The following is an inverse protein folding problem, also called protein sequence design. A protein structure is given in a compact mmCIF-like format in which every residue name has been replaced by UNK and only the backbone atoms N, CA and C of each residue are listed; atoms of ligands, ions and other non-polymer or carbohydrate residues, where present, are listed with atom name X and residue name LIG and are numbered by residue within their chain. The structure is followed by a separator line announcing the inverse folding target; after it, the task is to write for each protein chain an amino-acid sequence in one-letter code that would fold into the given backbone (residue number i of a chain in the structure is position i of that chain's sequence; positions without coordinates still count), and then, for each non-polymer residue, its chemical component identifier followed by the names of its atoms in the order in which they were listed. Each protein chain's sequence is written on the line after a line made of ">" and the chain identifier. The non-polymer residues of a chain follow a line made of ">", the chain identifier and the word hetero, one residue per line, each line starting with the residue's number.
data_IF_457894891592
#
_entry.id   IF_457894891592
#
_cell.length_a   1.000
_cell.length_b   1.000
_cell.length_c   1.000
_cell.angle_alpha   90.00
_cell.angle_beta   90.00
_cell.angle_gamma   90.00
#
_symmetry.space_group_name_H-M   'P 1'
#
loop_
_entity.id
_entity.type
_entity.pdbx_description
1 polymer ?
#
# COMPACT_ATOMS: atom_id res chain seq x y z
N UNK A 1 -15.38 -41.04 -31.76
CA UNK A 1 -16.44 -39.88 -31.36
C UNK A 1 -16.07 -40.04 -29.85
N UNK A 2 -15.12 -39.36 -29.26
CA UNK A 2 -15.11 -38.68 -27.95
C UNK A 2 -14.50 -36.95 -28.01
N UNK A 3 -15.31 -36.47 -27.70
CA UNK A 3 -15.07 -34.88 -27.64
C UNK A 3 -14.75 -34.59 -26.69
N UNK A 4 -13.41 -33.80 -27.08
CA UNK A 4 -12.44 -32.62 -26.41
C UNK A 4 -12.72 -31.09 -25.84
N UNK A 5 -13.34 -31.20 -24.55
CA UNK A 5 -13.15 -29.73 -24.08
C UNK A 5 -12.22 -29.26 -23.77
N UNK A 6 -12.03 -27.80 -24.17
CA UNK A 6 -11.12 -27.09 -24.52
C UNK A 6 -10.88 -26.02 -23.15
N UNK A 7 -9.77 -25.71 -22.89
CA UNK A 7 -8.87 -24.88 -21.96
C UNK A 7 -9.79 -23.52 -21.32
N UNK A 8 -10.69 -23.02 -22.37
CA UNK A 8 -11.40 -21.77 -22.00
C UNK A 8 -12.54 -22.08 -20.78
N UNK A 9 -13.12 -23.36 -20.30
CA UNK A 9 -14.16 -23.20 -19.39
C UNK A 9 -13.63 -23.33 -18.05
N UNK A 10 -12.05 -23.44 -17.30
CA UNK A 10 -12.06 -23.35 -16.32
C UNK A 10 -11.47 -21.70 -15.64
N UNK A 11 -10.92 -20.88 -16.65
CA UNK A 11 -11.24 -19.23 -16.52
C UNK A 11 -12.13 -19.18 -16.04
N UNK A 12 -13.36 -19.20 -16.79
CA UNK A 12 -15.08 -18.33 -16.48
C UNK A 12 -15.17 -18.47 -14.55
N UNK A 13 -14.87 -20.04 -14.61
CA UNK A 13 -15.18 -20.18 -12.66
C UNK A 13 -14.55 -19.46 -11.91
N UNK A 14 -13.41 -18.85 -12.37
CA UNK A 14 -12.66 -18.19 -10.94
C UNK A 14 -13.20 -16.81 -10.77
N UNK A 15 -13.20 -16.12 -11.84
CA UNK A 15 -13.75 -15.18 -11.64
C UNK A 15 -15.00 -14.72 -10.78
N UNK A 16 -15.86 -15.76 -11.50
CA UNK A 16 -17.48 -15.96 -10.82
C UNK A 16 -17.76 -16.54 -9.59
N UNK A 17 -16.15 -16.82 -8.62
CA UNK A 17 -16.04 -17.44 -7.19
C UNK A 17 -15.98 -15.99 -6.72
N UNK A 18 -14.68 -14.98 -7.35
CA UNK A 18 -14.56 -13.77 -6.24
C UNK A 18 -15.93 -12.74 -6.32
N UNK A 19 -16.47 -13.24 -7.18
CA UNK A 19 -18.16 -12.31 -7.58
C UNK A 19 -19.32 -12.87 -6.30
N UNK A 20 -18.92 -13.86 -6.60
CA UNK A 20 -20.13 -14.41 -5.16
C UNK A 20 -19.48 -14.52 -3.85
N UNK A 21 -18.53 -13.98 -3.47
CA UNK A 21 -17.86 -13.36 -2.11
C UNK A 21 -18.46 -11.95 -1.82
N UNK A 22 -18.34 -11.22 -2.90
CA UNK A 22 -18.48 -9.60 -3.24
C UNK A 22 -19.97 -9.73 -2.51
N UNK A 23 -21.04 -10.60 -3.68
CA UNK A 23 -22.68 -10.26 -3.07
C UNK A 23 -22.98 -10.92 -1.87
N UNK A 24 -22.03 -11.79 -1.46
CA UNK A 24 -22.68 -12.39 0.30
C UNK A 24 -22.81 -11.49 1.22
N UNK A 25 -21.27 -10.21 1.10
CA UNK A 25 -21.13 -9.04 2.19
C UNK A 25 -22.67 -8.30 2.26
N UNK A 26 -22.69 -7.91 0.80
CA UNK A 26 -23.82 -6.83 0.94
C UNK A 26 -25.31 -7.48 1.53
N UNK A 27 -25.47 -8.73 1.11
CA UNK A 27 -26.93 -9.03 2.17
C UNK A 27 -27.06 -9.46 3.31
N UNK A 28 -25.47 -9.30 3.58
CA UNK A 28 -25.25 -9.19 5.35
C UNK A 28 -25.62 -8.01 6.20
N UNK A 29 -26.24 -6.77 5.45
CA UNK A 29 -26.25 -5.36 5.57
C UNK A 29 -27.19 -4.71 5.60
N UNK A 30 -28.54 -5.42 5.32
CA UNK A 30 -30.24 -4.90 5.70
C UNK A 30 -31.05 -4.66 6.74
N UNK A 31 -31.17 -4.08 7.24
CA UNK A 31 -32.20 -4.35 8.61
C UNK A 31 -33.48 -4.47 8.06
N UNK A 32 -34.11 -5.32 8.08
CA UNK A 32 -35.19 -5.46 7.63
C UNK A 32 -36.35 -4.82 8.42
N UNK A 33 -37.51 -4.00 7.94
CA UNK A 33 -38.44 -3.23 8.84
C UNK A 33 -39.55 -4.07 9.14
N UNK A 34 -40.28 -4.33 9.92
CA UNK A 34 -41.43 -4.31 10.35
C UNK A 34 -42.14 -3.00 11.09
N UNK A 35 -43.25 -2.57 11.22
CA UNK A 35 -44.16 -1.59 11.92
C UNK A 35 -44.93 -2.11 13.06
N UNK A 36 -44.81 -1.33 14.11
CA UNK A 36 -45.87 -1.93 15.08
C UNK A 36 -45.92 -1.30 16.68
N UNK A 37 -46.34 0.03 16.61
CA UNK A 37 -47.16 0.93 18.15
C UNK A 37 -46.69 0.49 19.66
N UNK A 38 -46.54 1.18 20.06
CA UNK A 38 -47.23 2.32 21.35
C UNK A 38 -45.77 2.24 22.55
N UNK A 39 -45.90 3.43 22.68
CA UNK A 39 -45.14 3.68 24.73
C UNK A 39 -45.94 3.41 25.89
N UNK A 40 -44.92 3.08 26.45
CA UNK A 40 -45.47 2.66 27.76
C UNK A 40 -44.39 3.34 28.90
N UNK A 41 -44.40 3.61 30.27
CA UNK A 41 -43.36 4.26 30.69
C UNK A 41 -42.71 3.01 31.90
N UNK A 42 -41.58 3.05 31.94
CA UNK A 42 -41.05 2.01 33.09
C UNK A 42 -39.51 2.25 33.74
N UNK A 43 -39.45 3.07 34.49
CA UNK A 43 -37.54 3.10 34.85
C UNK A 43 -37.09 1.64 35.58
N UNK A 44 -36.16 1.59 34.84
CA UNK A 44 -34.93 1.52 35.81
C UNK A 44 -33.35 0.90 35.29
N UNK A 45 -32.32 0.60 35.94
CA UNK A 45 -30.99 1.08 35.72
C UNK A 45 -29.96 -0.04 35.24
N UNK A 46 -28.44 0.04 34.60
CA UNK A 46 -27.56 -0.86 34.66
C UNK A 46 -27.29 -1.55 33.57
N UNK A 47 -26.35 -1.22 33.11
CA UNK A 47 -25.88 -2.53 32.27
C UNK A 47 -24.59 -1.83 31.39
N UNK A 48 -23.21 -1.97 32.06
CA UNK A 48 -22.14 -1.88 30.78
C UNK A 48 -22.14 -3.17 29.81
N UNK A 49 -21.53 -3.06 28.63
CA UNK A 49 -20.44 -3.48 27.69
C UNK A 49 -20.91 -4.01 26.45
N UNK A 50 -20.71 -2.95 25.77
CA UNK A 50 -20.31 -3.56 23.98
C UNK A 50 -18.62 -3.14 23.47
N UNK A 51 -17.90 -4.63 23.71
CA UNK A 51 -16.48 -4.67 23.35
C UNK A 51 -16.63 -4.85 22.08
N UNK A 52 -15.89 -4.08 21.18
CA UNK A 52 -15.15 -5.09 19.55
C UNK A 52 -14.45 -6.12 20.05
N UNK A 53 -14.54 -7.09 19.32
CA UNK A 53 -13.85 -8.14 19.42
C UNK A 53 -13.11 -8.50 17.87
N UNK A 54 -11.41 -7.78 18.77
CA UNK A 54 -10.57 -7.98 18.46
C UNK A 54 -9.84 -9.31 17.65
N UNK A 55 -9.37 -9.36 17.05
CA UNK A 55 -8.63 -10.59 16.30
C UNK A 55 -7.41 -11.17 16.66
N UNK A 56 -7.51 -12.12 17.05
CA UNK A 56 -6.09 -12.47 18.32
C UNK A 56 -4.96 -13.33 17.85
N UNK A 57 -4.10 -12.57 17.15
CA UNK A 57 -2.56 -13.27 17.01
C UNK A 57 -2.21 -14.04 17.92
N UNK A 58 -2.11 -15.39 17.60
CA UNK A 58 -1.17 -16.29 18.53
C UNK A 58 0.21 -15.86 18.30
N UNK A 59 0.91 -16.23 19.59
CA UNK A 59 2.23 -15.91 20.16
C UNK A 59 2.98 -17.40 19.35
N UNK A 60 4.16 -16.75 19.19
CA UNK A 60 5.40 -17.72 18.86
C UNK A 60 6.67 -17.04 19.55
N UNK A 61 6.72 -18.01 20.30
CA UNK A 61 8.05 -17.54 21.50
C UNK A 61 9.42 -17.66 21.23
N UNK A 62 10.63 -17.39 21.57
CA UNK A 62 10.57 -16.46 23.00
C UNK A 62 12.24 -16.26 22.93
N UNK A 63 12.66 -15.53 23.96
CA UNK A 63 13.87 -15.00 24.43
C UNK A 63 14.96 -13.62 23.35
N UNK A 64 14.47 -12.61 23.62
CA UNK A 64 15.47 -11.65 24.30
C UNK A 64 14.50 -10.53 25.30
N UNK A 65 14.47 -10.84 26.19
CA UNK A 65 14.26 -10.13 27.62
C UNK A 65 15.48 -9.24 27.87
N UNK A 66 16.26 -8.42 27.21
CA UNK A 66 17.11 -7.03 28.08
C UNK A 66 16.60 -6.08 28.22
N UNK A 67 16.23 -5.23 29.05
CA UNK A 67 16.20 -3.93 29.58
C UNK A 67 15.25 -3.11 28.37
N UNK A 68 14.26 -2.86 28.81
CA UNK A 68 12.99 -1.89 28.03
C UNK A 68 13.77 -0.31 28.63
N UNK A 69 14.96 0.14 28.03
CA UNK A 69 15.05 1.66 28.19
C UNK A 69 14.44 2.28 27.16
N UNK A 70 13.65 3.47 28.31
CA UNK A 70 12.76 4.85 27.77
C UNK A 70 13.57 5.23 27.02
N UNK A 71 12.94 5.77 25.70
CA UNK A 71 13.73 5.97 24.49
C UNK A 71 13.99 7.33 25.36
N UNK A 72 15.62 7.73 25.00
CA UNK A 72 16.20 8.75 25.94
C UNK A 72 15.76 10.13 24.16
N UNK A 73 15.16 10.94 25.08
CA UNK A 73 14.74 12.58 24.46
C UNK A 73 15.71 12.86 23.65
N UNK A 74 17.18 12.90 23.89
CA UNK A 74 17.62 13.11 23.05
C UNK A 74 18.05 12.76 21.39
N UNK A 75 17.55 11.24 21.39
CA UNK A 75 17.66 10.46 20.45
C UNK A 75 16.05 11.36 19.04
N UNK A 76 14.98 11.49 19.74
CA UNK A 76 14.14 12.65 19.01
C UNK A 76 14.44 13.05 18.23
N UNK A 77 16.15 14.53 18.46
CA UNK A 77 16.50 15.27 18.08
C UNK A 77 17.71 15.19 17.45
N UNK A 78 18.38 13.32 16.83
CA UNK A 78 19.19 13.48 15.64
C UNK A 78 18.25 13.29 14.14
N UNK A 79 17.08 13.59 13.91
CA UNK A 79 16.81 13.71 12.91
C UNK A 79 17.11 14.73 11.91
N UNK A 80 17.90 14.44 10.97
CA UNK A 80 17.96 14.88 9.84
C UNK A 80 17.20 15.31 8.93
N UNK A 81 16.40 16.65 9.82
CA UNK A 81 15.10 17.05 8.72
C UNK A 81 15.57 17.29 7.74
N UNK A 82 14.78 16.82 6.81
CA UNK A 82 15.11 17.78 5.15
C UNK A 82 14.99 18.85 5.19
N UNK A 83 16.34 19.06 4.42
CA UNK A 83 16.47 20.51 4.76
C UNK A 83 15.68 21.23 3.51
N UNK A 84 14.99 22.51 4.01
CA UNK A 84 14.18 23.15 3.28
C UNK A 84 14.28 23.65 1.96
N UNK A 85 15.72 23.21 1.30
CA UNK A 85 15.92 23.42 -0.16
C UNK A 85 16.85 22.35 -0.60
N UNK A 86 16.11 20.85 0.07
CA UNK A 86 16.65 19.69 -0.63
C UNK A 86 15.38 19.58 -1.21
N UNK A 87 16.00 18.12 -2.22
CA UNK A 87 15.09 18.07 -3.54
C UNK A 87 13.92 17.41 -2.92
N UNK A 88 12.67 17.75 -3.10
CA UNK A 88 11.06 17.49 -2.53
C UNK A 88 11.42 15.59 -2.49
N UNK A 89 11.11 14.93 -1.28
CA UNK A 89 11.11 13.75 -1.32
C UNK A 89 9.97 12.72 -2.15
N UNK A 90 9.06 13.91 -2.48
CA UNK A 90 8.00 13.81 -3.59
C UNK A 90 8.09 13.17 -5.20
N UNK A 91 9.30 13.40 -5.39
CA UNK A 91 9.64 13.06 -6.71
C UNK A 91 9.50 14.11 -7.56
N UNK A 92 8.93 15.45 -7.18
CA UNK A 92 8.56 16.45 -7.80
C UNK A 92 9.76 17.35 -8.69
N UNK A 93 10.87 17.02 -8.32
CA UNK A 93 12.14 18.09 -8.64
C UNK A 93 12.57 18.98 -7.75
N UNK A 94 11.14 19.60 -7.21
CA UNK A 94 11.14 21.10 -6.08
C UNK A 94 12.13 21.19 -5.18
N UNK A 95 12.22 22.29 -4.52
CA UNK A 95 12.77 22.20 -3.05
C UNK A 95 11.94 21.75 -2.09
N UNK A 96 11.87 21.07 -1.39
CA UNK A 96 10.72 20.85 -0.36
C UNK A 96 10.16 21.99 0.57
N UNK A 97 10.64 23.34 0.44
CA UNK A 97 9.87 24.34 1.19
C UNK A 97 9.20 24.79 0.26
N UNK A 98 9.08 24.59 -0.97
CA UNK A 98 8.23 25.18 -1.86
C UNK A 98 6.76 24.24 -2.46
N UNK A 99 7.50 22.79 -1.94
CA UNK A 99 6.63 21.29 -2.40
C UNK A 99 5.94 21.02 -1.03
N UNK A 100 6.45 19.61 -0.76
CA UNK A 100 5.84 18.99 0.63
C UNK A 100 5.85 20.06 2.14
N UNK A 101 6.68 20.69 2.09
CA UNK A 101 7.40 22.04 3.28
C UNK A 101 6.11 23.03 2.96
N UNK A 102 5.66 23.35 2.23
CA UNK A 102 4.66 24.42 1.94
C UNK A 102 3.40 24.62 2.68
N UNK A 103 3.08 25.27 3.73
CA UNK A 103 1.33 24.86 4.06
C UNK A 103 0.33 25.54 3.66
N UNK A 104 0.93 25.84 2.32
CA UNK A 104 0.15 26.62 1.54
C UNK A 104 -0.15 25.80 -0.22
N UNK A 105 0.92 24.85 -0.42
CA UNK A 105 0.94 23.64 -1.67
C UNK A 105 -0.81 22.87 -1.79
N UNK A 106 -1.36 22.87 -3.07
CA UNK A 106 -2.37 22.18 -3.31
C UNK A 106 -2.20 20.76 -2.89
N UNK A 107 -1.35 19.70 -2.35
CA UNK A 107 -1.39 18.33 -2.11
C UNK A 107 -2.13 18.17 -0.92
N UNK A 108 -3.41 18.43 -0.32
CA UNK A 108 -3.88 18.56 0.67
C UNK A 108 -5.00 17.87 0.78
N UNK A 109 -5.63 16.72 1.35
CA UNK A 109 -6.49 15.78 1.44
C UNK A 109 -6.91 15.65 3.20
N UNK A 110 -7.95 15.39 3.04
CA UNK A 110 -8.64 14.88 4.59
C UNK A 110 -8.76 13.42 4.41
N UNK A 111 -8.67 12.48 5.63
CA UNK A 111 -8.90 11.17 5.52
C UNK A 111 -10.13 10.93 4.76
N UNK A 112 -11.45 11.26 4.48
CA UNK A 112 -12.55 11.12 4.39
C UNK A 112 -12.10 11.43 2.63
N UNK A 113 -11.84 12.12 2.00
CA UNK A 113 -11.30 12.69 0.75
C UNK A 113 -10.42 11.86 0.20
N UNK A 114 -9.54 11.56 0.79
CA UNK A 114 -8.94 10.02 0.51
C UNK A 114 -9.26 8.36 0.06
N UNK A 115 -10.30 8.44 1.51
CA UNK A 115 -11.41 7.39 1.38
C UNK A 115 -12.10 7.21 0.29
N UNK A 116 -13.09 8.24 0.15
CA UNK A 116 -14.10 8.42 -1.07
C UNK A 116 -12.91 8.29 -2.86
N UNK A 117 -11.84 9.08 -2.77
CA UNK A 117 -11.37 8.70 -4.02
C UNK A 117 -10.87 7.55 -4.71
N UNK A 118 -10.47 7.05 -3.09
CA UNK A 118 -9.86 5.57 -3.66
C UNK A 118 -11.10 4.21 -3.90
N UNK A 119 -11.71 4.47 -2.83
CA UNK A 119 -13.90 3.59 -3.41
C UNK A 119 -13.89 4.21 -4.53
N UNK A 120 -14.11 5.34 -5.15
CA UNK A 120 -14.35 5.58 -6.53
C UNK A 120 -13.24 4.94 -7.53
N UNK A 121 -12.09 5.10 -7.63
CA UNK A 121 -11.23 4.86 -8.60
C UNK A 121 -11.45 3.28 -8.33
N UNK A 122 -11.98 2.89 -7.60
CA UNK A 122 -12.04 1.34 -7.54
C UNK A 122 -12.83 0.52 -8.24
N UNK A 123 -14.17 1.40 -7.87
CA UNK A 123 -15.12 1.81 -8.73
C UNK A 123 -14.81 1.59 -10.41
N UNK A 124 -14.24 2.47 -10.52
CA UNK A 124 -14.05 2.86 -11.98
C UNK A 124 -12.87 1.69 -12.53
N UNK A 125 -12.08 0.98 -11.77
CA UNK A 125 -11.54 0.23 -12.37
C UNK A 125 -12.08 -1.22 -12.49
N UNK A 126 -13.07 -1.41 -11.65
CA UNK A 126 -14.17 -2.72 -11.76
C UNK A 126 -15.31 -2.45 -13.09
N UNK A 127 -15.08 -1.49 -13.49
CA UNK A 127 -16.43 -1.26 -14.34
C UNK A 127 -15.06 -0.84 -15.76
N UNK A 128 -14.09 -0.45 -15.60
CA UNK A 128 -13.20 0.30 -16.99
C UNK A 128 -12.21 0.23 -17.53
N UNK A 129 -11.54 -1.19 -16.47
CA UNK A 129 -9.99 -1.50 -16.54
C UNK A 129 -9.99 -2.92 -16.33
N UNK A 130 -10.89 -3.64 -16.66
CA UNK A 130 -11.30 -5.33 -16.12
C UNK A 130 -9.88 -6.08 -17.33
N UNK A 131 -10.31 -5.78 -18.46
CA UNK A 131 -9.55 -6.12 -19.09
C UNK A 131 -7.76 -5.95 -18.90
N UNK A 132 -7.46 -4.87 -18.66
CA UNK A 132 -6.21 -4.74 -18.06
C UNK A 132 -5.76 -4.92 -16.86
N UNK A 133 -6.39 -5.46 -15.96
CA UNK A 133 -6.54 -6.16 -14.62
C UNK A 133 -5.91 -7.64 -14.93
N UNK A 134 -6.93 -8.52 -15.60
CA UNK A 134 -6.78 -9.97 -16.37
C UNK A 134 -5.42 -9.88 -16.87
N UNK A 135 -4.66 -8.66 -17.42
CA UNK A 135 -2.96 -9.43 -18.25
C UNK A 135 -2.27 -8.97 -17.09
N UNK A 136 -2.43 -7.79 -16.08
CA UNK A 136 -1.78 -6.93 -14.99
C UNK A 136 -2.11 -7.94 -13.79
N UNK A 137 -2.47 -8.88 -13.50
CA UNK A 137 -2.35 -10.13 -12.55
C UNK A 137 -1.31 -10.88 -13.06
N UNK A 138 -1.28 -11.28 -14.09
CA UNK A 138 -0.56 -12.30 -15.10
C UNK A 138 0.75 -12.02 -15.23
N UNK A 139 1.15 -10.55 -15.05
CA UNK A 139 2.90 -9.83 -15.17
C UNK A 139 2.98 -9.83 -13.46
N UNK A 140 2.21 -9.34 -13.02
CA UNK A 140 1.87 -9.39 -11.58
C UNK A 140 2.84 -10.60 -10.75
N UNK A 141 1.74 -11.68 -10.61
CA UNK A 141 2.48 -13.09 -10.25
C UNK A 141 3.48 -13.54 -11.32
N UNK A 142 3.60 -13.51 -12.16
CA UNK A 142 4.71 -14.37 -13.49
C UNK A 142 4.54 -15.53 -12.90
N UNK A 143 5.69 -16.02 -12.50
CA UNK A 143 5.97 -17.54 -12.33
C UNK A 143 5.18 -17.82 -10.86
N UNK A 144 4.47 -17.25 -10.57
CA UNK A 144 3.59 -17.63 -9.39
C UNK A 144 2.09 -17.36 -9.85
N UNK A 145 1.68 -17.31 -10.88
CA UNK A 145 0.24 -17.16 -11.49
C UNK A 145 -0.50 -18.46 -10.96
N UNK A 146 -1.64 -18.26 -10.79
CA UNK A 146 -2.49 -19.63 -9.89
C UNK A 146 -2.42 -19.60 -8.77
N UNK A 147 -1.39 -19.20 -7.30
CA UNK A 147 -0.60 -20.16 -6.97
C UNK A 147 -1.27 -18.90 -5.76
N UNK A 148 -2.25 -18.07 -5.95
CA UNK A 148 -2.46 -17.39 -4.67
C UNK A 148 -2.83 -17.61 -3.65
N UNK A 149 -3.50 -18.92 -3.54
CA UNK A 149 -4.51 -19.41 -2.45
C UNK A 149 -3.28 -20.35 -1.49
N UNK A 150 -2.24 -20.62 -2.04
CA UNK A 150 -1.22 -20.79 -1.38
C UNK A 150 -0.55 -20.56 -0.03
N UNK A 151 -0.82 -18.77 -0.60
CA UNK A 151 -0.13 -18.06 0.72
C UNK A 151 -1.02 -18.14 1.85
N UNK A 152 -0.53 -17.63 2.75
CA UNK A 152 -0.95 -17.62 4.54
C UNK A 152 -2.11 -16.68 4.43
N UNK A 153 -3.55 -16.18 5.04
CA UNK A 153 -4.03 -15.47 4.83
C UNK A 153 -4.23 -14.17 5.39
N UNK A 154 -2.88 -14.30 6.41
CA UNK A 154 -3.00 -12.93 6.96
C UNK A 154 -1.68 -11.83 6.20
N UNK A 155 -0.76 -12.81 5.14
CA UNK A 155 -0.38 -12.73 4.33
C UNK A 155 -0.59 -12.05 2.84
N UNK A 156 -1.79 -12.34 1.98
CA UNK A 156 -3.01 -12.52 0.87
C UNK A 156 -3.48 -11.22 1.64
N UNK A 157 -3.72 -10.43 2.08
CA UNK A 157 -4.22 -9.27 2.78
C UNK A 157 -3.28 -7.79 2.39
N UNK A 158 -2.03 -8.02 2.83
CA UNK A 158 -1.31 -7.48 2.84
C UNK A 158 -0.33 -7.28 1.18
N UNK A 159 -0.88 -8.68 0.06
CA UNK A 159 -0.47 -8.35 -0.92
C UNK A 159 -1.27 -7.80 -1.96
N UNK A 160 -2.67 -8.09 -1.66
CA UNK A 160 -3.92 -7.68 -1.80
C UNK A 160 -3.55 -6.36 -2.21
N UNK A 161 -3.26 -5.24 -0.92
CA UNK A 161 -3.34 -3.86 -1.33
C UNK A 161 -1.94 -3.54 -2.01
N UNK A 162 -0.72 -4.49 -2.27
CA UNK A 162 0.30 -3.96 -3.25
C UNK A 162 -0.03 -4.13 -4.46
N UNK A 163 -0.83 -4.93 -4.71
CA UNK A 163 -0.96 -5.35 -6.44
C UNK A 163 -2.28 -4.10 -6.63
N UNK A 164 -2.88 -4.31 -6.28
CA UNK A 164 -3.81 -2.95 -6.12
C UNK A 164 -3.72 -1.64 -6.12
N UNK A 165 -2.43 -1.04 -5.77
CA UNK A 165 -1.77 0.28 -5.74
C UNK A 165 -0.88 0.36 -6.90
N UNK A 166 -0.09 -1.20 -7.39
CA UNK A 166 0.37 -1.06 -8.73
C UNK A 166 -0.42 -0.84 -9.94
N UNK A 167 -1.29 -1.97 -9.94
CA UNK A 167 -2.39 -1.59 -11.16
C UNK A 167 -2.80 -0.63 -10.89
N UNK A 168 -3.40 0.43 -10.23
CA UNK A 168 -3.79 1.48 -10.04
C UNK A 168 -2.74 2.65 -10.32
N UNK A 169 -1.95 2.52 -9.59
CA UNK A 169 -0.86 4.05 -9.87
C UNK A 169 -0.24 3.75 -10.49
N UNK A 170 0.97 2.75 -11.48
CA UNK A 170 1.85 2.37 -12.04
C UNK A 170 1.78 1.67 -13.26
N UNK A 171 0.61 0.09 -13.35
CA UNK A 171 0.50 -0.53 -14.74
C UNK A 171 0.46 0.34 -15.68
N UNK A 172 0.82 -0.13 -16.72
CA UNK A 172 0.97 0.84 -18.20
C UNK A 172 -0.57 0.17 -18.71
N UNK A 173 -1.43 0.56 -19.18
CA UNK A 173 -2.77 -0.31 -19.97
C UNK A 173 -1.93 -0.13 -21.80
N UNK A 174 -3.15 -0.76 -22.32
CA UNK A 174 -2.85 -0.71 -23.90
C UNK A 174 -2.85 1.07 -24.31
N UNK A 175 -3.02 1.68 -23.77
CA UNK A 175 -3.05 2.72 -23.97
C UNK A 175 -2.28 3.68 -23.75
N UNK A 176 -0.95 3.03 -22.81
CA UNK A 176 0.49 3.37 -21.81
C UNK A 176 0.07 4.32 -20.97
N UNK A 177 -1.21 4.28 -20.49
CA UNK A 177 -1.84 5.43 -19.48
C UNK A 177 -1.72 4.32 -17.90
N UNK A 178 -1.74 5.35 -16.98
CA UNK A 178 -2.53 4.31 -15.42
C UNK A 178 -4.19 4.23 -15.73
N UNK A 179 -4.20 3.48 -14.94
CA UNK A 179 -5.58 3.47 -14.70
C UNK A 179 -6.11 4.81 -13.72
N UNK A 180 -5.47 5.45 -12.92
CA UNK A 180 -5.30 6.43 -12.36
C UNK A 180 -5.20 7.51 -13.05
N UNK A 181 -4.63 7.51 -13.70
CA UNK A 181 -4.35 8.68 -14.84
C UNK A 181 -5.36 8.93 -15.56
N UNK A 182 -5.97 7.99 -16.32
CA UNK A 182 -7.69 7.91 -17.17
C UNK A 182 -8.44 8.42 -16.36
N UNK A 183 -8.58 7.50 -15.03
CA UNK A 183 -9.65 8.26 -14.23
C UNK A 183 -9.59 9.54 -13.97
N UNK A 184 -7.84 10.32 -13.68
CA UNK A 184 -8.32 11.68 -12.99
C UNK A 184 -8.40 12.40 -14.08
N UNK A 185 -8.66 12.34 -15.87
CA UNK A 185 -8.93 12.70 -16.93
C UNK A 185 -10.43 12.99 -17.09
N UNK A 186 -10.88 11.99 -17.11
CA UNK A 186 -12.35 12.13 -17.35
C UNK A 186 -13.27 12.61 -16.16
N UNK A 187 -13.22 11.87 -14.80
CA UNK A 187 -13.49 12.20 -13.90
C UNK A 187 -13.94 13.56 -12.83
N UNK A 188 -15.53 13.70 -12.58
CA UNK A 188 -15.70 14.79 -11.82
C UNK A 188 -14.83 14.56 -9.98
N UNK A 189 -14.14 15.25 -9.58
CA UNK A 189 -13.63 14.77 -8.20
C UNK A 189 -13.68 16.14 -7.89
N UNK A 190 -13.28 16.20 -6.33
CA UNK A 190 -13.15 17.16 -5.43
C UNK A 190 -11.79 17.83 -5.73
N UNK A 191 -11.27 19.10 -4.85
CA UNK A 191 -9.95 19.32 -5.08
C UNK A 191 -8.94 18.42 -4.12
N UNK A 192 -9.70 17.78 -2.77
CA UNK A 192 -9.05 16.87 -1.90
C UNK A 192 -8.88 15.27 -2.36
N UNK A 193 -10.15 14.69 -3.57
CA UNK A 193 -9.94 13.89 -4.35
C UNK A 193 -8.55 14.00 -5.11
N UNK A 194 -8.84 14.45 -6.21
CA UNK A 194 -8.06 14.76 -6.97
C UNK A 194 -6.32 15.10 -6.81
N UNK A 195 -6.22 16.30 -5.52
CA UNK A 195 -4.87 16.24 -4.89
C UNK A 195 -4.87 14.28 -4.24
N UNK A 196 -5.33 13.91 -3.43
CA UNK A 196 -4.80 12.63 -3.17
C UNK A 196 -4.54 11.86 -4.36
N UNK A 197 -4.92 11.62 -5.33
CA UNK A 197 -5.00 10.11 -6.35
C UNK A 197 -3.47 11.63 -7.28
N UNK A 198 -3.52 12.36 -7.60
CA UNK A 198 -2.26 12.99 -7.58
C UNK A 198 -0.83 12.69 -6.77
N UNK A 199 -0.75 13.03 -5.87
CA UNK A 199 0.41 13.05 -4.80
C UNK A 199 0.60 11.29 -4.86
N UNK A 200 -0.38 10.34 -4.69
CA UNK A 200 0.03 8.78 -4.75
C UNK A 200 0.49 8.39 -6.16
N UNK A 201 0.17 8.90 -7.58
CA UNK A 201 0.11 9.05 -9.14
C UNK A 201 1.46 9.44 -9.31
N UNK A 202 1.95 10.37 -7.97
CA UNK A 202 3.74 10.73 -8.54
C UNK A 202 4.43 10.14 -7.27
N UNK A 203 4.00 8.92 -6.30
CA UNK A 203 4.69 8.33 -5.70
C UNK A 203 5.27 6.72 -6.25
N UNK A 204 5.69 6.09 -5.85
CA UNK A 204 5.91 4.85 -6.38
C UNK A 204 6.76 3.73 -5.12
N UNK A 205 6.36 2.43 -5.23
CA UNK A 205 6.66 1.72 -3.62
C UNK A 205 8.50 1.69 -4.51
N UNK A 206 8.89 1.57 -2.82
CA UNK A 206 10.42 1.51 -2.97
C UNK A 206 10.96 1.14 -1.95
N UNK A 207 12.29 0.78 -1.43
CA UNK A 207 12.76 -0.04 -0.68
C UNK A 207 13.33 0.91 0.43
N UNK A 208 13.08 0.54 1.86
CA UNK A 208 13.70 1.10 2.75
C UNK A 208 14.47 0.26 3.61
N UNK A 209 15.48 1.12 4.63
CA UNK A 209 16.07 0.23 5.84
C UNK A 209 15.76 0.92 7.08
N UNK A 210 15.11 0.60 7.76
CA UNK A 210 14.44 0.48 9.02
C UNK A 210 15.71 1.35 10.20
N UNK A 211 16.31 2.79 10.16
CA UNK A 211 16.94 3.42 11.05
C UNK A 211 16.30 3.15 12.29
N UNK A 212 15.29 3.44 12.50
CA UNK A 212 14.53 2.98 14.01
C UNK A 212 12.86 3.34 13.93
N UNK A 213 12.58 2.70 15.23
CA UNK A 213 11.17 2.32 15.51
C UNK A 213 10.60 2.71 16.59
N UNK A 214 9.75 3.47 16.84
CA UNK A 214 9.02 3.75 17.64
C UNK A 214 7.81 2.91 17.74
N UNK A 215 7.48 1.96 18.80
CA UNK A 215 6.33 0.83 18.92
C UNK A 215 5.06 1.71 19.26
N UNK A 216 4.28 1.61 17.62
CA UNK A 216 3.02 2.26 17.93
C UNK A 216 2.87 3.65 17.08
N UNK A 217 4.02 4.22 16.93
CA UNK A 217 3.67 5.52 16.53
C UNK A 217 4.34 6.01 15.30
N UNK A 218 5.98 5.80 15.16
CA UNK A 218 6.44 6.03 13.83
C UNK A 218 7.55 4.84 13.57
N UNK A 219 8.38 5.31 12.10
CA UNK A 219 9.66 4.64 11.68
C UNK A 219 10.22 6.03 11.14
N UNK A 220 11.35 5.52 11.55
CA UNK A 220 12.54 6.48 10.48
C UNK A 220 12.85 5.43 9.79
N UNK A 221 12.88 5.77 8.36
CA UNK A 221 13.05 5.17 7.42
C UNK A 221 14.41 5.45 6.21
N UNK A 222 15.01 4.92 5.63
CA UNK A 222 16.25 5.23 4.89
C UNK A 222 15.63 4.54 3.77
N UNK A 223 16.04 4.86 2.52
CA UNK A 223 15.60 4.95 1.27
C UNK A 223 17.30 4.08 1.03
N UNK A 224 16.93 2.72 0.78
CA UNK A 224 17.89 1.63 0.49
C UNK A 224 18.75 2.32 -0.68
N UNK A 225 18.33 3.15 -1.67
CA UNK A 225 19.29 3.11 -2.65
C UNK A 225 19.76 4.68 -3.56
N UNK A 226 18.47 5.31 -3.28
CA UNK A 226 18.93 6.92 -3.43
C UNK A 226 19.20 7.62 -2.17
N UNK A 227 19.55 6.85 -0.85
CA UNK A 227 19.62 7.19 0.72
C UNK A 227 18.50 8.17 1.04
N UNK A 228 18.92 9.40 2.09
CA UNK A 228 17.88 10.32 2.56
C UNK A 228 16.71 9.49 3.25
N UNK A 229 16.53 10.24 4.00
CA UNK A 229 15.57 9.68 5.98
C UNK A 229 14.40 10.58 5.81
N UNK A 230 13.26 9.67 5.87
CA UNK A 230 12.00 10.03 6.64
C UNK A 230 11.95 9.43 7.84
N UNK A 231 10.78 10.11 8.58
CA UNK A 231 9.76 9.73 9.62
C UNK A 231 8.65 9.65 8.90
N UNK A 232 7.93 8.54 9.28
CA UNK A 232 6.34 7.58 8.83
C UNK A 232 5.86 8.17 9.73
N UNK A 233 4.86 8.56 9.89
CA UNK A 233 3.66 8.11 10.83
C UNK A 233 3.22 6.69 10.86
N UNK A 234 3.47 5.69 11.52
CA UNK A 234 3.12 3.69 11.57
C UNK A 234 2.53 3.65 13.11
N UNK A 235 1.64 3.09 13.16
CA UNK A 235 1.36 2.94 14.30
C UNK A 235 1.08 0.91 14.67
N UNK A 236 1.00 0.09 13.53
CA UNK A 236 0.93 -1.26 13.24
C UNK A 236 2.33 -2.20 12.90
N UNK A 237 2.91 -1.59 11.81
CA UNK A 237 3.83 -2.07 11.75
C UNK A 237 5.00 -1.55 12.43
N UNK A 238 5.68 -0.59 13.30
CA UNK A 238 6.01 -0.50 14.19
C UNK A 238 6.34 -1.08 15.14
N UNK A 239 5.72 -2.02 15.75
CA UNK A 239 4.99 -3.05 16.85
C UNK A 239 5.78 -3.61 16.61
N UNK A 240 6.22 -4.43 15.38
CA UNK A 240 6.43 -5.71 14.72
C UNK A 240 7.72 -5.48 14.03
N UNK A 241 8.08 -4.70 13.29
CA UNK A 241 9.46 -4.22 12.58
C UNK A 241 10.62 -3.44 13.14
N UNK A 242 11.72 -3.77 13.58
CA UNK A 242 12.91 -3.27 14.05
C UNK A 242 14.03 -2.79 13.41
N UNK A 243 14.85 -1.63 14.40
CA UNK A 243 16.13 -1.50 13.38
C UNK A 243 16.78 -2.63 12.61
N UNK A 244 17.41 -2.20 11.67
CA UNK A 244 17.89 -3.15 10.33
C UNK A 244 17.24 -3.66 9.66
N UNK A 245 15.97 -3.45 10.00
CA UNK A 245 14.45 -4.48 9.08
C UNK A 245 14.44 -3.79 7.17
N UNK A 246 14.37 -4.37 6.58
CA UNK A 246 13.75 -3.71 5.51
C UNK A 246 13.06 -4.05 4.82
N UNK A 247 12.12 -2.56 4.25
CA UNK A 247 10.52 -3.07 3.71
C UNK A 247 10.69 -2.16 2.73
N UNK A 248 9.48 -2.99 1.69
CA UNK A 248 8.87 -2.38 0.62
C UNK A 248 7.70 -1.55 0.53
N UNK A 249 7.59 -0.42 0.51
CA UNK A 249 6.46 0.11 0.84
C UNK A 249 6.27 1.51 -0.09
N UNK A 250 4.95 1.66 -0.67
CA UNK A 250 4.66 3.25 -0.87
C UNK A 250 4.34 4.18 0.11
N UNK A 251 5.34 5.61 -0.37
CA UNK A 251 5.25 6.20 0.75
C UNK A 251 4.46 7.66 0.10
N UNK A 252 3.26 7.71 0.21
CA UNK A 252 3.01 9.07 0.29
C UNK A 252 3.43 10.31 0.78
N UNK A 253 4.15 11.23 -0.01
CA UNK A 253 5.06 12.21 0.75
C UNK A 253 4.28 13.14 1.91
N UNK A 254 3.14 13.65 2.19
CA UNK A 254 1.84 13.95 2.57
C UNK A 254 0.75 13.33 2.62
N UNK A 255 0.65 12.90 3.49
CA UNK A 255 -0.91 12.01 4.10
C UNK A 255 -1.63 13.17 4.71
N UNK A 256 -2.81 12.76 5.18
CA UNK A 256 -3.93 13.36 5.81
C UNK A 256 -3.36 13.65 7.78
N UNK A 257 -2.18 12.92 8.08
CA UNK A 257 -1.49 13.97 9.15
C UNK A 257 -0.62 14.58 9.09
N UNK A 258 -0.67 15.30 7.50
CA UNK A 258 0.01 16.01 7.34
C UNK A 258 1.86 16.19 7.12
N UNK A 259 2.43 14.89 7.29
CA UNK A 259 3.78 14.30 6.94
C UNK A 259 3.61 13.32 5.92
N UNK A 260 4.92 12.54 6.01
CA UNK A 260 5.02 11.23 4.96
C UNK A 260 4.08 9.81 5.65
N UNK A 261 3.39 9.41 5.03
CA UNK A 261 2.23 7.91 4.99
C UNK A 261 3.13 7.06 4.44
N UNK A 262 2.71 5.76 4.86
CA UNK A 262 2.94 4.62 4.22
C UNK A 262 1.20 4.78 3.71
N UNK A 263 1.21 4.24 2.43
CA UNK A 263 -0.20 3.70 1.67
C UNK A 263 -0.23 2.79 1.50
N UNK A 264 -1.19 2.15 2.03
CA UNK A 264 -1.61 0.68 1.87
C UNK A 264 -0.84 -0.38 1.62
N UNK A 265 -0.56 -1.53 2.25
CA UNK A 265 0.17 -2.18 2.32
C UNK A 265 1.70 -2.10 2.06
N UNK A 266 2.47 -3.48 3.14
CA UNK A 266 4.09 -3.12 2.74
C UNK A 266 4.56 -4.67 2.72
N UNK A 267 5.50 -4.63 2.46
CA UNK A 267 6.38 -5.81 2.12
C UNK A 267 7.56 -6.11 2.95
N UNK A 268 7.40 -6.77 4.12
CA UNK A 268 8.87 -6.52 4.69
C UNK A 268 9.60 -7.93 4.66
N UNK A 269 10.89 -7.44 3.76
CA UNK A 269 12.16 -8.27 3.41
C UNK A 269 12.92 -8.70 3.97
N UNK A 270 12.97 -10.24 4.40
CA UNK A 270 13.37 -11.51 4.84
C UNK A 270 14.68 -10.70 4.52
N UNK A 271 15.71 -11.20 5.62
CA UNK A 271 16.85 -11.10 5.74
C UNK A 271 17.84 -11.36 4.67
N UNK A 272 17.41 -13.17 4.73
CA UNK A 272 18.13 -14.14 3.73
C UNK A 272 17.99 -13.72 1.99
N UNK A 273 17.24 -12.71 1.64
CA UNK A 273 16.68 -12.25 0.35
C UNK A 273 16.97 -10.96 0.02
N UNK A 274 17.50 -10.23 0.95
CA UNK A 274 18.17 -8.86 1.09
C UNK A 274 19.03 -8.47 0.10
N UNK A 275 20.56 -9.18 0.20
CA UNK A 275 21.89 -9.12 -0.36
C UNK A 275 21.49 -9.29 -2.14
N UNK A 276 20.78 -10.10 -2.63
CA UNK A 276 20.24 -10.41 -3.59
C UNK A 276 19.42 -9.44 -4.13
N UNK A 277 18.34 -9.26 -3.32
CA UNK A 277 17.44 -8.02 -4.37
C UNK A 277 18.11 -6.51 -4.44
N UNK A 278 18.91 -6.38 -2.98
CA UNK A 278 19.55 -5.06 -3.64
C UNK A 278 20.45 -5.24 -4.51
N UNK A 279 21.77 -6.26 -4.73
CA UNK A 279 22.49 -6.39 -5.69
C UNK A 279 21.78 -6.11 -6.78
N UNK A 280 19.95 -6.87 -7.44
CA UNK A 280 19.64 -6.75 -8.59
C UNK A 280 19.05 -5.24 -8.61
N UNK A 281 18.45 -5.00 -7.69
CA UNK A 281 17.91 -3.39 -7.63
C UNK A 281 19.28 -2.60 -8.18
N UNK A 282 20.11 -2.33 -7.89
CA UNK A 282 21.08 -1.65 -7.85
C UNK A 282 21.82 -1.42 -9.33
N UNK A 283 22.09 -2.43 -10.14
CA UNK A 283 21.85 -3.25 -11.60
C UNK A 283 21.48 -2.75 -12.09
N UNK A 284 19.98 -2.74 -11.85
CA UNK A 284 18.70 -2.64 -12.92
C UNK A 284 19.11 -1.18 -12.73
N UNK A 285 18.91 -0.69 -11.77
CA UNK A 285 18.46 1.32 -11.67
C UNK A 285 20.00 1.42 -12.53
N UNK A 286 21.48 1.09 -12.15
CA UNK A 286 22.31 1.98 -13.15
C UNK A 286 21.97 0.92 -14.72
N UNK A 287 21.97 0.17 -15.20
CA UNK A 287 21.40 0.02 -16.76
C UNK A 287 20.34 1.03 -16.95
N UNK A 288 19.25 1.75 -16.71
CA UNK A 288 17.97 2.53 -16.40
C UNK A 288 18.40 3.66 -16.74
N UNK A 289 19.61 4.08 -16.05
CA UNK A 289 20.10 5.20 -16.44
C UNK A 289 21.18 5.94 -17.34
N UNK A 290 21.93 4.43 -17.83
CA UNK A 290 22.85 4.72 -18.81
C UNK A 290 21.47 4.64 -20.23
N UNK A 291 20.67 4.24 -19.95
CA UNK A 291 20.02 3.59 -21.27
C UNK A 291 19.06 5.40 -21.57
N UNK A 292 18.91 6.07 -20.16
CA UNK A 292 17.60 6.85 -20.03
C UNK A 292 18.61 8.45 -19.54
N UNK A 293 19.29 8.83 -19.97
CA UNK A 293 20.72 9.88 -19.50
C UNK A 293 19.21 11.48 -19.41
N UNK A 294 19.37 11.49 -18.07
CA UNK A 294 18.53 12.64 -17.38
C UNK A 294 16.92 12.42 -17.23
N UNK A 295 16.52 11.06 -17.48
CA UNK A 295 15.44 10.55 -17.18
C UNK A 295 15.07 10.92 -15.83
N UNK A 296 13.58 10.40 -15.95
CA UNK A 296 12.99 10.66 -14.31
C UNK A 296 13.07 9.02 -14.07
N UNK A 297 13.35 9.10 -12.87
CA UNK A 297 13.60 7.75 -12.07
C UNK A 297 12.29 7.38 -11.74
N UNK A 298 11.53 8.07 -11.48
CA UNK A 298 9.86 7.56 -11.11
C UNK A 298 10.03 6.30 -11.73
N UNK A 299 9.64 6.81 -13.34
CA UNK A 299 9.71 5.57 -14.42
C UNK A 299 10.54 4.38 -13.88
N UNK A 300 11.03 4.06 -13.58
CA UNK A 300 12.14 2.92 -13.16
C UNK A 300 11.47 2.46 -11.85
N UNK A 301 11.30 3.34 -10.64
CA UNK A 301 10.49 2.76 -9.58
C UNK A 301 9.41 2.19 -9.84
N UNK A 302 8.33 2.93 -10.51
CA UNK A 302 6.90 1.93 -11.04
C UNK A 302 6.96 0.21 -11.80
N UNK A 303 8.05 0.21 -12.27
CA UNK A 303 8.05 -0.97 -12.31
C UNK A 303 8.71 -1.87 -11.24
N UNK A 304 8.96 -1.56 -10.25
CA UNK A 304 9.76 -2.46 -9.20
C UNK A 304 8.76 -2.97 -8.29
N UNK A 305 6.85 -3.22 -8.12
CA UNK A 305 6.41 -3.41 -6.89
C UNK A 305 5.90 -4.73 -7.30
N UNK A 306 6.20 -5.26 -8.66
CA UNK A 306 6.27 -7.15 -8.92
C UNK A 306 7.52 -7.68 -8.85
N UNK A 307 8.51 -7.06 -9.65
CA UNK A 307 9.93 -7.58 -8.88
C UNK A 307 10.10 -7.81 -7.27
N UNK A 308 9.65 -6.90 -6.39
CA UNK A 308 9.30 -6.91 -5.04
C UNK A 308 8.51 -7.96 -4.38
N UNK A 309 7.15 -8.26 -5.07
CA UNK A 309 6.70 -9.27 -4.91
C UNK A 309 6.98 -10.83 -5.44
N UNK A 310 7.43 -10.76 -6.25
CA UNK A 310 8.17 -12.13 -6.85
C UNK A 310 8.93 -12.44 -6.00
N UNK A 311 10.02 -11.85 -5.18
CA UNK A 311 11.16 -11.93 -4.42
C UNK A 311 10.41 -12.61 -2.97
N UNK A 312 9.47 -11.24 -2.35
CA UNK A 312 8.54 -11.90 -1.04
C UNK A 312 8.11 -13.07 -1.53
N UNK A 313 7.37 -13.19 -2.49
CA UNK A 313 6.44 -14.90 -2.66
C UNK A 313 7.45 -16.16 -2.65
N UNK A 314 8.58 -15.75 -3.26
CA UNK A 314 9.81 -16.73 -3.51
C UNK A 314 9.86 -17.26 -2.71
N UNK A 315 10.06 -16.37 -0.89
CA UNK A 315 10.84 -16.65 0.30
C UNK A 315 9.42 -17.84 1.11
N UNK A 316 8.31 -17.76 0.21
CA UNK A 316 7.19 -18.65 1.01
C UNK A 316 6.89 -20.04 0.26
N UNK A 317 6.57 -19.81 -1.20
CA UNK A 317 6.55 -20.57 -2.25
C UNK A 317 7.58 -21.15 -3.19
N UNK A 318 8.82 -20.74 -3.15
CA UNK A 318 10.01 -21.07 -3.62
C UNK A 318 11.03 -22.16 -2.63
#
# INVERSE_FOLDING_TARGET
>A
MADRAGPGRRLVRDAAARDRRRDQAARRAQPGGRRGRRCGLGRRRAGRQGGHRQGRLHRVGRQHRRGQARPDPARRAALTKIGPNERCPCGSGRKYKKCCGDPRTADRYTRDERTSAFVRLNEYIDVFATDDEGRADLEFWGQFAGRADELPPERAELFDDVEQLWFAFDYRGADGRSAVERFLAGAQLGDGERAFLAAAARSSMRIYEVVDASPGASLILRDAIEGGTLTVNERQASRAIGRGDYLAARIVPRGPSGGPEIEAGLLHIAPAVKEPLMARLRSERARYLDEHRGGDLTAFYKRLPAMFHEVWVGTMLG
#
